data_IF_857685559379
#
_entry.id   IF_857685559379
#
_cell.length_a   1.000
_cell.length_b   1.000
_cell.length_c   1.000
_cell.angle_alpha   90.00
_cell.angle_beta   90.00
_cell.angle_gamma   90.00
#
_symmetry.space_group_name_H-M   'P 1'
#
loop_
_entity.id
_entity.type
_entity.pdbx_description
1 polymer ?
#
# COMPACT_ATOMS: atom_id res chain seq x y z
N UNK A 1 2.56 4.13 -14.43
CA UNK A 1 4.10 4.04 -13.31
C UNK A 1 4.50 4.19 -12.22
N UNK A 2 4.65 3.22 -11.28
CA UNK A 2 4.41 3.72 -10.07
C UNK A 2 6.22 4.02 -9.80
N UNK A 3 6.16 5.41 -9.06
CA UNK A 3 7.15 5.75 -8.29
C UNK A 3 7.65 4.98 -7.64
N UNK A 4 9.20 4.76 -7.80
CA UNK A 4 10.22 3.83 -7.15
C UNK A 4 9.81 4.54 -5.34
N UNK A 5 9.95 5.63 -5.14
CA UNK A 5 9.83 6.12 -3.78
C UNK A 5 8.77 5.79 -2.77
N UNK A 6 7.69 5.42 -3.83
CA UNK A 6 6.72 4.65 -3.19
C UNK A 6 6.22 3.37 -2.70
N UNK A 7 6.77 3.03 -4.07
CA UNK A 7 7.01 1.40 -3.92
C UNK A 7 7.99 0.91 -2.69
N UNK A 8 9.52 1.54 -2.79
CA UNK A 8 9.68 1.42 -1.97
C UNK A 8 9.92 1.82 -0.41
N UNK A 9 8.76 2.61 -0.35
CA UNK A 9 8.41 3.09 1.25
C UNK A 9 6.98 1.90 1.88
N UNK A 10 6.37 2.02 0.76
CA UNK A 10 5.51 1.30 1.20
C UNK A 10 5.89 -0.80 1.31
N UNK A 11 6.53 -1.20 0.50
CA UNK A 11 7.44 -2.52 0.76
C UNK A 11 8.22 -2.83 2.12
N UNK A 12 8.90 -1.56 2.75
CA UNK A 12 9.55 -1.36 4.17
C UNK A 12 8.59 -1.63 4.87
N UNK A 13 7.12 -1.00 5.06
CA UNK A 13 6.39 -0.96 6.28
C UNK A 13 5.23 -2.52 6.12
N UNK A 14 5.31 -3.21 5.12
CA UNK A 14 4.55 -4.29 4.49
C UNK A 14 5.73 -5.25 5.79
N UNK A 15 6.79 -5.21 5.29
CA UNK A 15 8.15 -6.06 5.87
C UNK A 15 8.58 -5.79 7.37
N UNK A 16 7.52 -4.65 7.79
CA UNK A 16 7.80 -4.44 9.57
C UNK A 16 9.09 -3.65 9.75
N UNK A 17 9.72 -3.04 8.28
CA UNK A 17 11.00 -2.11 8.89
C UNK A 17 10.45 -0.52 9.05
N UNK A 18 11.39 0.25 9.92
CA UNK A 18 10.91 1.45 9.94
C UNK A 18 10.67 2.66 8.86
N UNK A 19 10.74 3.50 8.46
CA UNK A 19 10.46 4.18 7.31
C UNK A 19 12.02 4.55 7.53
N UNK A 20 12.40 5.18 6.75
CA UNK A 20 13.68 6.29 6.48
C UNK A 20 13.63 7.57 7.05
N UNK A 21 14.34 8.26 7.95
CA UNK A 21 13.75 9.38 8.73
C UNK A 21 14.19 10.69 7.44
N UNK A 22 15.29 10.45 6.26
CA UNK A 22 15.45 11.12 5.68
C UNK A 22 14.79 11.26 4.24
N UNK A 23 14.10 10.44 4.14
CA UNK A 23 12.66 10.68 3.49
C UNK A 23 11.61 11.40 3.28
N UNK A 24 11.48 12.15 2.72
CA UNK A 24 9.89 12.81 2.86
C UNK A 24 8.53 11.95 2.79
N UNK A 25 8.69 10.27 2.06
CA UNK A 25 7.93 9.66 1.84
C UNK A 25 7.47 8.38 2.79
N UNK A 26 6.78 8.52 3.74
CA UNK A 26 6.96 7.74 4.86
C UNK A 26 5.93 6.79 4.96
N UNK A 27 5.89 5.70 5.12
CA UNK A 27 4.49 4.48 5.44
C UNK A 27 5.03 3.73 6.52
N UNK A 28 3.66 3.34 7.02
CA UNK A 28 3.58 2.63 8.42
C UNK A 28 2.13 1.82 8.13
N UNK A 29 2.81 0.49 8.75
CA UNK A 29 1.89 -0.53 8.60
C UNK A 29 1.39 -0.41 10.42
N UNK A 30 -0.13 0.21 10.76
CA UNK A 30 -0.60 -0.15 12.04
C UNK A 30 -1.82 -0.73 11.81
N UNK A 31 -1.34 -1.48 13.22
CA UNK A 31 -2.96 -2.37 13.29
C UNK A 31 -3.80 -1.75 14.51
N UNK A 32 -5.01 -2.00 13.66
CA UNK A 32 -5.98 -1.45 14.41
C UNK A 32 -7.10 -2.39 14.91
N UNK A 33 -7.30 -2.39 16.15
CA UNK A 33 -7.68 -3.15 17.12
C UNK A 33 -9.33 -3.09 17.07
N UNK A 34 -9.50 -2.06 16.96
CA UNK A 34 -11.47 -2.09 16.44
C UNK A 34 -11.79 -2.62 15.18
N UNK A 35 -11.35 -2.83 14.40
CA UNK A 35 -11.41 -3.19 13.02
C UNK A 35 -10.33 -4.34 12.80
N UNK A 36 -10.02 -5.39 13.76
CA UNK A 36 -8.98 -6.42 13.98
C UNK A 36 -7.97 -6.36 12.40
N UNK A 37 -7.76 -5.02 11.79
CA UNK A 37 -7.01 -5.24 10.42
C UNK A 37 -5.63 -4.60 10.55
N UNK A 38 -4.76 -5.04 9.80
CA UNK A 38 -3.61 -3.61 9.36
C UNK A 38 -4.13 -2.88 7.97
N UNK A 39 -3.67 -1.36 8.68
CA UNK A 39 -3.60 -0.16 7.43
C UNK A 39 -2.51 0.49 7.16
N UNK A 40 -2.33 0.31 5.79
CA UNK A 40 -0.79 1.58 5.21
C UNK A 40 -1.31 2.78 5.59
N UNK A 41 -0.84 3.19 6.28
CA UNK A 41 -0.71 4.81 6.38
C UNK A 41 0.41 5.18 5.57
N UNK A 42 0.32 6.04 4.71
CA UNK A 42 1.05 7.20 4.12
C UNK A 42 1.06 8.32 3.83
N UNK A 43 2.15 8.81 4.57
CA UNK A 43 2.51 10.22 4.90
C UNK A 43 3.67 10.58 3.75
N UNK A 44 3.05 12.15 3.73
CA UNK A 44 4.53 12.94 2.77
C UNK A 44 4.83 13.99 3.96
N UNK A 45 5.66 14.27 4.75
CA UNK A 45 6.70 14.76 5.13
C UNK A 45 5.49 14.29 6.55
N UNK A 46 4.46 15.18 6.89
CA UNK A 46 3.81 15.22 8.30
C UNK A 46 2.26 15.19 7.37
N UNK A 47 1.93 14.96 6.33
CA UNK A 47 0.90 15.10 6.10
C UNK A 47 0.14 13.65 5.81
N UNK A 48 -0.99 13.03 6.35
CA UNK A 48 -1.26 12.11 5.93
C UNK A 48 -2.16 12.16 4.71
N UNK A 49 -1.50 10.98 3.44
CA UNK A 49 -1.76 10.95 2.32
C UNK A 49 -2.83 10.15 1.72
N UNK A 50 -2.86 8.92 2.66
CA UNK A 50 -3.40 7.80 1.94
C UNK A 50 -3.45 6.71 3.19
N UNK A 51 -4.99 6.53 3.92
CA UNK A 51 -4.97 4.70 5.24
C UNK A 51 -6.03 4.11 3.69
N UNK A 52 -5.15 3.41 3.47
CA UNK A 52 -5.78 1.97 3.28
C UNK A 52 -6.05 0.07 3.89
N UNK A 53 -7.23 -0.15 3.91
CA UNK A 53 -6.90 -0.87 5.06
C UNK A 53 -6.61 -2.41 3.93
N UNK A 54 -5.84 -3.13 4.36
CA UNK A 54 -5.11 -4.50 3.92
C UNK A 54 -6.57 -5.29 3.78
N UNK A 55 -7.32 -5.61 4.75
CA UNK A 55 -8.09 -6.79 4.63
C UNK A 55 -9.36 -6.29 4.26
N UNK A 56 -10.10 -5.26 4.16
CA UNK A 56 -10.99 -4.83 3.33
C UNK A 56 -11.09 -4.37 1.58
N UNK A 57 -9.31 -4.27 1.61
CA UNK A 57 -8.85 -4.26 0.23
C UNK A 57 -9.72 -2.49 -0.17
N UNK A 58 -9.57 -1.36 0.75
CA UNK A 58 -10.52 -0.31 0.59
C UNK A 58 -9.69 0.78 0.93
N UNK A 59 -9.74 2.17 0.53
CA UNK A 59 -9.12 3.34 0.76
C UNK A 59 -9.98 3.74 1.55
N UNK A 60 -9.63 4.37 2.94
CA UNK A 60 -10.22 4.75 4.20
C UNK A 60 -10.04 6.63 4.23
N UNK A 61 -8.87 6.88 3.58
CA UNK A 61 -8.67 7.95 3.95
C UNK A 61 -7.74 8.56 2.73
N UNK A 62 -8.02 9.63 1.84
CA UNK A 62 -7.32 9.87 0.53
C UNK A 62 -6.95 11.54 0.61
N UNK A 63 -5.61 11.94 0.48
CA UNK A 63 -5.38 13.94 0.77
C UNK A 63 -4.54 14.31 -0.28
N UNK A 64 -3.99 15.06 -1.01
CA UNK A 64 -3.64 16.11 -1.21
C UNK A 64 -3.67 17.70 -1.38
N UNK A 65 -2.59 18.20 -1.45
CA UNK A 65 -2.85 19.71 -1.94
C UNK A 65 -2.05 19.78 -3.07
N UNK A 66 -0.40 19.41 -3.04
CA UNK A 66 0.46 19.98 -3.85
C UNK A 66 0.08 18.89 -5.07
N UNK A 67 1.06 19.36 -6.10
CA UNK A 67 1.00 18.29 -7.27
C UNK A 67 2.15 17.58 -6.89
N UNK A 68 3.08 17.69 -5.89
CA UNK A 68 3.80 16.52 -5.39
C UNK A 68 3.00 15.07 -4.64
N UNK A 69 2.09 15.54 -3.59
CA UNK A 69 0.96 15.13 -2.81
C UNK A 69 0.23 14.01 -3.86
N UNK A 70 -0.44 14.58 -4.68
CA UNK A 70 -1.13 13.65 -5.86
C UNK A 70 -0.65 12.64 -6.51
N UNK A 71 0.41 13.08 -7.28
CA UNK A 71 1.42 11.74 -8.24
C UNK A 71 1.71 11.00 -6.89
N UNK A 72 2.43 11.24 -5.72
CA UNK A 72 2.48 10.18 -4.58
C UNK A 72 1.10 9.38 -4.44
N UNK A 73 0.13 10.06 -4.27
CA UNK A 73 -0.79 9.09 -3.93
C UNK A 73 -1.53 8.94 -4.99
N UNK A 74 -1.76 8.73 -6.49
CA UNK A 74 -1.95 8.16 -7.52
C UNK A 74 -0.92 7.00 -7.48
N UNK A 75 0.31 7.47 -7.53
CA UNK A 75 1.43 6.20 -7.60
C UNK A 75 0.77 5.07 -6.60
N UNK A 76 0.67 5.57 -5.12
CA UNK A 76 0.31 4.20 -4.13
C UNK A 76 -0.72 3.72 -4.31
N UNK A 77 -1.89 4.35 -4.93
CA UNK A 77 -2.79 3.69 -5.32
C UNK A 77 -2.97 2.32 -7.07
N UNK A 78 -2.04 3.01 -7.76
CA UNK A 78 -1.31 1.98 -8.78
C UNK A 78 -0.48 0.74 -8.33
N UNK A 79 0.26 1.01 -7.29
CA UNK A 79 1.24 0.29 -6.27
C UNK A 79 0.29 -1.13 -5.67
N UNK A 80 -0.54 -0.59 -5.14
CA UNK A 80 -1.57 -1.46 -4.49
C UNK A 80 -2.52 -2.12 -5.18
N UNK A 81 -3.13 -1.60 -6.17
CA UNK A 81 -4.31 -2.31 -7.25
C UNK A 81 -2.60 -3.18 -8.17
N UNK A 82 -1.68 -3.11 -8.11
CA UNK A 82 -1.09 -4.10 -8.49
C UNK A 82 -0.51 -4.96 -7.37
N UNK A 83 0.39 -5.08 -6.42
CA UNK A 83 0.13 -5.79 -4.92
C UNK A 83 -0.91 -7.14 -5.29
N UNK A 84 -2.56 -6.37 -5.35
CA UNK A 84 -3.70 -7.22 -5.12
C UNK A 84 -3.80 -7.90 -6.26
N UNK A 85 -3.47 -7.57 -7.42
CA UNK A 85 -3.65 -7.99 -8.38
C UNK A 85 -2.46 -9.43 -8.35
N UNK A 86 -1.22 -9.15 -8.13
CA UNK A 86 -0.27 -10.30 -8.32
C UNK A 86 -1.10 -11.40 -7.09
N UNK A 87 -1.65 -11.00 -6.24
CA UNK A 87 -1.96 -11.75 -4.79
C UNK A 87 -3.38 -12.60 -5.21
N UNK A 88 -4.13 -12.11 -5.62
CA UNK A 88 -5.29 -12.77 -6.99
C UNK A 88 -4.53 -13.49 -7.26
N UNK A 89 -3.59 -13.44 -8.81
CA UNK A 89 -3.31 -14.76 -9.45
C UNK A 89 -2.23 -15.87 -8.56
N UNK A 90 -2.02 -15.81 -7.62
CA UNK A 90 -1.19 -17.01 -6.73
C UNK A 90 -1.92 -17.35 -5.97
N UNK A 91 -4.02 -16.97 -5.88
CA UNK A 91 -4.56 -17.56 -5.32
C UNK A 91 -5.71 -17.90 -6.26
N UNK A 92 -5.50 -18.22 -7.21
CA UNK A 92 -6.04 -19.08 -8.63
C UNK A 92 -5.20 -20.37 -8.29
N UNK A 93 -6.25 -21.47 -8.54
CA UNK A 93 -5.80 -22.69 -8.09
C UNK A 93 -5.09 -23.53 -9.11
N UNK A 94 -3.94 -24.16 -8.72
CA UNK A 94 -3.21 -25.27 -9.48
C UNK A 94 -4.28 -26.76 -9.70
N UNK A 95 -5.70 -26.63 -10.22
CA UNK A 95 -6.60 -27.01 -10.93
C UNK A 95 -6.34 -27.14 -12.63
N UNK A 96 -5.92 -28.43 -13.01
CA UNK A 96 -5.66 -28.80 -14.31
C UNK A 96 -3.98 -29.35 -13.99
N UNK A 97 -3.66 -30.20 -14.08
CA UNK A 97 -4.04 -31.56 -14.69
C UNK A 97 -4.19 -33.14 -14.10
N UNK A 98 -5.07 -33.44 -13.53
CA UNK A 98 -5.51 -34.56 -13.50
C UNK A 98 -6.67 -34.94 -14.70
N UNK A 99 -6.24 -35.62 -15.70
CA UNK A 99 -7.03 -36.26 -16.90
C UNK A 99 -6.46 -37.55 -17.41
N UNK A 100 -7.01 -38.53 -16.47
CA UNK A 100 -6.91 -40.08 -16.93
C UNK A 100 -5.88 -40.47 -17.40
#
# INVERSE_FOLDING_TARGET
>A
MVMKQISDCIDRALKGLPPLESKKWKAYLQWNEEHRTHYICLYHYQHLVLIYDTVKKSILHQWWEKPADKRGLDSAKEYIEEKERICLKEKKPLIQMGNK
#
